data_IF_057923709838
#
_entry.id   IF_057923709838
#
_cell.length_a   1.000
_cell.length_b   1.000
_cell.length_c   1.000
_cell.angle_alpha   90.00
_cell.angle_beta   90.00
_cell.angle_gamma   90.00
#
_symmetry.space_group_name_H-M   'P 1'
#
loop_
_entity.id
_entity.type
_entity.pdbx_description
1 polymer ?
#
# COMPACT_ATOMS: atom_id res chain seq x y z
N UNK A 1 14.17 31.27 0.70
CA UNK A 1 13.42 31.15 1.79
C UNK A 1 13.68 29.39 1.71
N UNK A 2 14.13 28.77 2.76
CA UNK A 2 14.81 27.15 2.92
C UNK A 2 13.81 26.63 2.98
N UNK A 3 13.21 25.73 2.14
CA UNK A 3 12.18 24.52 2.03
C UNK A 3 13.32 23.80 2.86
N UNK A 4 13.47 23.29 4.13
CA UNK A 4 13.90 22.42 4.82
C UNK A 4 12.75 21.30 4.69
N UNK A 5 13.10 20.11 4.20
CA UNK A 5 12.96 18.74 4.56
C UNK A 5 11.67 18.24 5.05
N UNK A 6 10.41 18.45 4.12
CA UNK A 6 9.12 18.44 3.92
C UNK A 6 8.91 16.49 3.13
N UNK A 7 9.43 16.48 2.45
CA UNK A 7 9.54 15.09 1.51
C UNK A 7 9.13 13.83 2.09
N UNK A 8 9.59 13.78 3.47
CA UNK A 8 9.57 12.49 4.00
C UNK A 8 8.55 11.47 4.03
N UNK A 9 7.18 12.54 3.70
CA UNK A 9 5.52 11.79 4.01
C UNK A 9 5.07 10.99 2.95
N UNK A 10 5.71 11.79 1.57
CA UNK A 10 5.01 10.96 0.04
C UNK A 10 5.79 9.25 0.49
N UNK A 11 7.30 9.45 1.20
CA UNK A 11 7.42 8.10 1.15
C UNK A 11 6.41 7.08 2.26
N UNK A 12 6.04 8.00 3.25
CA UNK A 12 4.50 7.38 4.23
C UNK A 12 3.55 6.51 2.98
N UNK A 13 3.39 6.72 2.20
CA UNK A 13 2.17 6.67 1.60
C UNK A 13 2.29 5.59 0.55
N UNK A 14 3.41 5.60 -0.20
CA UNK A 14 4.28 4.45 -0.90
C UNK A 14 5.28 3.73 -0.07
N UNK A 15 5.52 3.83 1.00
CA UNK A 15 6.00 3.02 1.75
C UNK A 15 4.30 2.70 2.45
N UNK A 16 3.85 2.97 2.59
CA UNK A 16 2.40 2.57 3.51
C UNK A 16 2.16 0.64 2.14
N UNK A 17 1.82 1.41 0.88
CA UNK A 17 1.66 -0.59 0.53
C UNK A 17 2.97 -1.10 0.34
N UNK A 18 4.02 -0.71 1.15
CA UNK A 18 5.31 -1.68 0.67
C UNK A 18 6.22 -2.10 2.81
N UNK A 19 4.99 -1.15 3.17
CA UNK A 19 5.77 -1.71 4.66
C UNK A 19 4.65 -1.89 5.83
N UNK A 20 3.44 -1.39 5.17
CA UNK A 20 2.72 -1.36 6.33
C UNK A 20 2.07 -2.61 6.52
N UNK A 21 1.55 -3.90 5.71
CA UNK A 21 1.34 -5.26 5.77
C UNK A 21 1.74 -5.70 6.83
N UNK A 22 2.51 -5.64 7.63
CA UNK A 22 2.90 -6.61 8.88
C UNK A 22 3.21 -5.72 10.38
N UNK A 23 3.90 -4.33 10.65
CA UNK A 23 4.81 -4.34 11.56
C UNK A 23 4.83 -2.74 12.22
N UNK A 24 3.54 -2.38 13.22
CA UNK A 24 4.06 -1.61 14.13
C UNK A 24 3.32 -1.54 15.38
N UNK A 25 3.02 -2.37 15.86
CA UNK A 25 2.36 -2.06 17.36
C UNK A 25 4.31 -1.41 18.37
N UNK A 26 4.10 -0.28 19.29
CA UNK A 26 4.28 -0.10 20.32
C UNK A 26 5.92 -0.03 20.25
N UNK A 27 6.37 1.41 20.26
CA UNK A 27 7.70 1.93 21.40
C UNK A 27 8.90 2.00 21.16
N UNK A 28 9.43 3.10 20.88
CA UNK A 28 11.31 2.65 20.99
C UNK A 28 12.32 2.14 20.27
N UNK A 29 11.93 1.88 19.18
CA UNK A 29 12.76 1.38 18.27
C UNK A 29 13.04 1.81 16.76
N UNK A 30 13.89 1.96 15.59
CA UNK A 30 13.44 2.66 14.44
C UNK A 30 12.60 1.31 13.61
N UNK A 31 11.23 1.79 13.04
CA UNK A 31 10.78 0.85 12.65
C UNK A 31 10.95 -0.10 11.55
N UNK A 32 12.50 0.12 10.83
CA UNK A 32 13.03 -0.18 10.15
C UNK A 32 13.40 -1.94 10.82
N UNK A 33 14.15 -1.44 11.81
CA UNK A 33 15.12 -2.67 12.49
C UNK A 33 13.95 -3.76 12.54
N UNK A 34 12.65 -3.48 13.21
CA UNK A 34 11.44 -4.09 13.76
C UNK A 34 10.82 -5.09 12.10
N UNK A 35 10.98 -4.16 11.15
CA UNK A 35 10.73 -5.00 9.95
C UNK A 35 12.09 -6.35 9.22
N UNK A 36 13.41 -5.74 9.86
CA UNK A 36 14.57 -6.61 9.67
C UNK A 36 14.15 -7.52 10.20
N UNK A 37 13.97 -7.58 11.46
CA UNK A 37 14.03 -8.82 12.39
C UNK A 37 13.20 -9.51 12.15
N UNK A 38 11.31 -9.02 11.71
CA UNK A 38 10.51 -9.90 11.05
C UNK A 38 11.20 -10.95 10.15
N UNK A 39 12.03 -10.29 8.78
CA UNK A 39 12.05 -10.88 7.90
C UNK A 39 13.04 -11.91 7.87
N UNK A 40 14.08 -11.57 8.87
CA UNK A 40 15.44 -12.02 9.29
C UNK A 40 14.55 -13.83 9.94
N UNK A 41 13.77 -13.44 10.92
CA UNK A 41 13.00 -14.98 11.15
C UNK A 41 12.09 -15.51 10.68
N UNK A 42 11.68 -14.85 9.21
CA UNK A 42 10.98 -15.53 8.79
C UNK A 42 11.84 -16.23 7.58
N UNK A 43 12.73 -15.52 7.02
CA UNK A 43 13.66 -16.31 6.05
C UNK A 43 14.28 -17.61 6.80
N UNK A 44 14.61 -17.15 7.98
CA UNK A 44 15.40 -18.08 8.71
C UNK A 44 14.82 -19.58 8.84
N UNK A 45 13.38 -19.55 9.33
CA UNK A 45 12.64 -20.29 9.46
C UNK A 45 12.13 -21.20 8.26
N UNK A 46 11.78 -20.62 6.75
CA UNK A 46 11.49 -20.88 5.65
C UNK A 46 12.52 -21.67 5.42
N UNK A 47 14.15 -21.07 4.86
CA UNK A 47 15.35 -21.44 4.00
C UNK A 47 15.90 -22.12 4.95
N UNK A 48 15.82 -22.23 6.24
CA UNK A 48 17.38 -22.69 7.09
C UNK A 48 18.37 -21.73 6.78
N UNK A 49 18.51 -20.71 6.65
CA UNK A 49 19.65 -19.93 6.57
C UNK A 49 19.57 -18.21 5.90
N UNK A 50 20.56 -17.93 5.98
CA UNK A 50 20.44 -16.10 6.08
C UNK A 50 20.42 -16.01 4.76
N UNK A 51 21.06 -16.41 3.35
CA UNK A 51 21.27 -16.19 2.00
C UNK A 51 19.75 -15.31 1.33
N UNK A 52 18.86 -15.67 1.79
CA UNK A 52 17.56 -15.26 1.58
C UNK A 52 17.00 -14.04 2.26
N UNK A 53 17.65 -13.92 3.21
CA UNK A 53 17.11 -12.32 4.12
C UNK A 53 18.20 -11.65 3.52
N UNK A 54 19.55 -12.19 3.46
CA UNK A 54 20.61 -10.99 2.95
C UNK A 54 20.31 -10.23 1.91
N UNK A 55 19.48 -11.09 0.75
CA UNK A 55 19.06 -10.84 -0.58
C UNK A 55 18.27 -10.00 -0.47
N UNK A 56 17.47 -10.24 0.30
CA UNK A 56 16.17 -9.28 0.95
C UNK A 56 16.22 -8.20 0.88
N UNK A 57 16.72 -8.29 2.05
CA UNK A 57 17.24 -6.47 2.97
C UNK A 57 18.13 -5.96 2.33
N UNK A 58 19.65 -6.44 0.97
CA UNK A 58 20.35 -5.48 0.45
C UNK A 58 19.48 -4.65 -0.46
N UNK A 59 18.25 -6.15 -1.46
CA UNK A 59 17.39 -5.18 -2.52
C UNK A 59 16.47 -4.13 -1.55
N UNK A 60 15.58 -4.49 -0.47
CA UNK A 60 14.71 -3.41 0.22
C UNK A 60 16.00 -1.61 0.43
N UNK A 61 16.88 -2.11 0.89
CA UNK A 61 17.82 -0.91 1.25
C UNK A 61 18.09 0.20 -0.09
N UNK A 62 18.52 -0.59 -1.51
CA UNK A 62 18.52 -0.17 -3.04
C UNK A 62 17.49 0.54 -3.12
N UNK A 63 16.33 -0.42 -2.81
CA UNK A 63 14.67 -0.10 -3.26
C UNK A 63 14.33 1.40 -2.71
N UNK A 64 14.84 1.48 -1.45
CA UNK A 64 14.75 2.48 -0.22
C UNK A 64 15.01 3.51 -1.04
N UNK A 65 16.59 3.13 -1.04
CA UNK A 65 17.45 4.42 -2.14
C UNK A 65 16.83 4.92 -3.03
N UNK A 66 16.57 3.92 -4.39
CA UNK A 66 15.95 4.43 -5.18
C UNK A 66 14.35 5.20 -5.88
N UNK A 67 13.82 4.66 -4.98
CA UNK A 67 12.45 5.31 -4.38
C UNK A 67 12.84 6.83 -3.70
N UNK A 68 13.58 7.13 -3.03
CA UNK A 68 14.47 8.33 -2.26
C UNK A 68 14.87 9.46 -3.67
N UNK A 69 15.00 8.71 -4.45
CA UNK A 69 15.72 9.42 -6.01
C UNK A 69 14.88 9.60 -6.87
N UNK A 70 13.84 9.10 -6.86
CA UNK A 70 13.14 9.15 -7.75
C UNK A 70 11.68 10.04 -7.26
N UNK A 71 11.70 10.30 -6.14
CA UNK A 71 10.51 11.14 -5.30
C UNK A 71 10.85 12.89 -5.68
N UNK A 72 12.33 12.70 -5.63
CA UNK A 72 12.65 14.16 -5.71
C UNK A 72 12.09 14.81 -7.14
N UNK A 73 11.89 14.02 -7.76
CA UNK A 73 11.07 14.61 -9.08
C UNK A 73 9.78 14.55 -9.40
N UNK A 74 9.59 14.68 -8.01
CA UNK A 74 7.73 15.05 -7.56
C UNK A 74 7.68 16.49 -6.98
N UNK A 75 6.76 17.23 -7.13
CA UNK A 75 6.12 17.32 -8.26
C UNK A 75 6.52 18.11 -9.75
N UNK A 76 8.20 18.68 -9.01
CA UNK A 76 8.19 19.15 -10.82
C UNK A 76 8.65 18.70 -11.66
N UNK A 77 9.21 17.89 -11.82
CA UNK A 77 9.99 17.04 -12.62
C UNK A 77 8.70 15.53 -12.94
N UNK A 78 7.56 15.83 -12.97
CA UNK A 78 6.51 14.53 -12.73
C UNK A 78 6.60 14.05 -14.19
N UNK A 79 6.89 14.28 -15.34
CA UNK A 79 6.96 13.62 -16.74
C UNK A 79 8.37 12.97 -16.45
N UNK A 80 9.35 13.25 -16.50
CA UNK A 80 10.57 12.04 -15.84
C UNK A 80 10.33 11.02 -14.62
N UNK A 81 9.29 12.00 -13.26
CA UNK A 81 9.02 10.86 -12.83
C UNK A 81 8.14 9.14 -13.13
N UNK A 82 7.07 9.83 -14.42
CA UNK A 82 6.35 9.05 -14.97
C UNK A 82 6.44 8.18 -16.56
N UNK A 83 7.33 8.91 -17.37
CA UNK A 83 7.53 8.36 -18.61
C UNK A 83 9.42 7.40 -18.37
N UNK A 84 9.63 7.56 -17.47
CA UNK A 84 11.69 7.13 -17.37
C UNK A 84 11.31 6.41 -15.72
N UNK A 85 10.70 6.74 -14.53
CA UNK A 85 11.14 6.17 -13.22
C UNK A 85 10.34 5.16 -13.40
N UNK A 86 8.91 5.34 -13.60
CA UNK A 86 8.13 4.50 -13.14
C UNK A 86 8.17 2.89 -13.66
N UNK A 87 8.80 2.73 -14.62
CA UNK A 87 9.18 1.09 -14.72
C UNK A 87 10.23 0.78 -14.39
N UNK A 88 11.19 1.40 -13.94
CA UNK A 88 12.59 1.44 -13.12
C UNK A 88 11.92 0.92 -11.57
N UNK A 89 11.00 1.67 -11.40
CA UNK A 89 10.11 1.41 -10.02
C UNK A 89 9.36 0.09 -9.89
N UNK A 90 8.78 0.05 -11.05
CA UNK A 90 8.26 -1.59 -11.07
C UNK A 90 8.92 -2.39 -10.96
N UNK A 91 10.25 -2.59 -11.84
CA UNK A 91 11.07 -3.55 -12.17
C UNK A 91 11.96 -4.04 -10.46
N UNK A 92 12.20 -3.06 -9.90
CA UNK A 92 12.64 -3.13 -8.90
C UNK A 92 12.03 -3.51 -7.74
N UNK A 93 11.23 -3.38 -7.85
CA UNK A 93 9.69 -3.52 -7.14
C UNK A 93 9.46 -5.55 -6.78
N UNK A 94 9.35 -5.73 -8.37
CA UNK A 94 9.45 -7.49 -8.59
C UNK A 94 10.56 -7.78 -8.16
N UNK A 95 11.67 -7.18 -8.79
CA UNK A 95 13.19 -8.22 -7.62
C UNK A 95 12.74 -8.09 -6.15
N UNK A 96 12.57 -6.76 -5.70
CA UNK A 96 12.01 -7.17 -4.27
C UNK A 96 11.21 -7.93 -3.79
N UNK A 97 10.10 -8.15 -4.26
CA UNK A 97 9.01 -9.43 -4.09
C UNK A 97 9.16 -10.67 -4.56
N UNK A 98 10.50 -10.71 -5.35
CA UNK A 98 10.54 -11.97 -5.89
C UNK A 98 11.94 -12.26 -4.61
N UNK A 99 12.30 -11.52 -4.14
CA UNK A 99 13.33 -12.02 -3.34
C UNK A 99 12.72 -12.27 -1.44
N UNK A 100 11.52 -12.08 -1.60
CA UNK A 100 10.79 -12.22 -0.72
C UNK A 100 9.78 -13.17 -0.57
N UNK A 101 9.67 -13.89 -1.57
CA UNK A 101 9.18 -15.15 -1.99
C UNK A 101 9.76 -16.37 -1.41
N UNK A 102 11.23 -16.97 -1.22
CA UNK A 102 11.50 -17.60 -0.67
C UNK A 102 11.75 -17.66 1.15
N UNK A 103 11.11 -16.09 2.04
CA UNK A 103 10.70 -16.17 3.18
C UNK A 103 9.21 -16.45 3.34
N UNK A 104 8.37 -16.43 2.36
CA UNK A 104 6.82 -16.81 2.77
C UNK A 104 6.60 -18.20 2.90
N UNK A 105 5.88 -18.65 3.97
CA UNK A 105 5.61 -20.26 3.81
C UNK A 105 4.70 -20.31 2.41
N UNK A 106 4.46 -21.36 2.23
CA UNK A 106 3.10 -21.71 1.37
C UNK A 106 2.01 -21.03 0.94
N UNK A 107 1.39 -20.69 2.30
CA UNK A 107 -0.23 -19.88 2.52
C UNK A 107 0.49 -18.75 2.31
N UNK A 108 1.22 -18.40 2.28
CA UNK A 108 1.11 -16.97 1.90
C UNK A 108 2.02 -15.97 0.57
N UNK A 109 2.81 -17.20 -0.02
CA UNK A 109 3.19 -16.99 -1.62
C UNK A 109 2.32 -15.81 -2.63
N UNK A 110 0.97 -15.96 -1.89
CA UNK A 110 0.16 -14.76 -2.93
C UNK A 110 0.75 -13.38 -2.61
N UNK A 111 1.42 -12.90 -1.07
CA UNK A 111 1.70 -12.05 -0.65
C UNK A 111 2.37 -11.13 -1.31
N UNK A 112 3.69 -11.55 -2.06
CA UNK A 112 4.36 -11.10 -2.84
C UNK A 112 3.77 -10.23 -4.33
N UNK A 113 2.97 -11.14 -4.66
CA UNK A 113 2.16 -10.51 -6.17
C UNK A 113 1.37 -9.41 -5.69
N UNK A 114 0.39 -9.64 -4.42
CA UNK A 114 -0.37 -8.91 -4.03
C UNK A 114 0.57 -7.43 -3.58
N UNK A 115 1.84 -7.65 -3.27
CA UNK A 115 2.48 -6.32 -2.91
C UNK A 115 2.73 -5.46 -4.21
N UNK A 116 3.52 -6.39 -5.16
CA UNK A 116 4.12 -5.91 -6.50
C UNK A 116 2.51 -5.08 -7.12
N UNK A 117 1.64 -5.72 -7.02
CA UNK A 117 0.28 -5.54 -7.97
C UNK A 117 -0.13 -4.28 -7.11
N UNK A 118 -0.39 -4.07 -5.75
CA UNK A 118 -0.86 -2.43 -5.28
C UNK A 118 0.56 -2.10 -5.63
N UNK A 119 1.70 -2.10 -5.25
CA UNK A 119 2.69 -0.83 -5.93
C UNK A 119 2.22 -0.71 -7.18
N UNK A 120 1.96 -1.46 -8.18
CA UNK A 120 2.18 -1.08 -9.54
C UNK A 120 0.85 -0.26 -9.98
N UNK A 121 -0.36 -0.27 -9.27
CA UNK A 121 -1.31 0.42 -9.45
C UNK A 121 -1.23 1.80 -8.39
N UNK A 122 -0.59 1.95 -7.27
CA UNK A 122 0.05 3.34 -7.13
C UNK A 122 0.60 4.24 -7.42
N UNK A 123 1.50 3.50 -8.48
CA UNK A 123 2.39 4.11 -9.55
C UNK A 123 1.05 4.55 -10.98
N UNK A 124 0.48 3.51 -10.87
CA UNK A 124 -0.26 4.16 -12.37
C UNK A 124 -1.36 5.29 -11.40
N UNK A 125 -1.80 5.40 -10.05
CA UNK A 125 -2.25 6.67 -9.35
C UNK A 125 -2.08 7.55 -9.81
N UNK A 126 -0.32 7.74 -9.64
CA UNK A 126 0.32 8.84 -9.66
C UNK A 126 0.28 9.23 -10.55
N UNK A 127 0.78 8.25 -11.37
CA UNK A 127 0.84 8.77 -12.92
C UNK A 127 -0.12 8.73 -14.57
N UNK A 128 -1.73 8.91 -13.48
CA UNK A 128 -2.35 9.03 -14.16
C UNK A 128 -2.70 10.81 -14.80
N UNK A 129 -3.00 10.02 -16.30
CA UNK A 129 -3.69 11.51 -17.01
C UNK A 129 -2.17 12.28 -17.21
N UNK A 130 -0.88 11.91 -16.95
CA UNK A 130 0.39 12.45 -17.26
C UNK A 130 0.50 13.02 -15.77
N UNK A 131 0.36 12.41 -14.98
CA UNK A 131 0.27 12.75 -13.52
C UNK A 131 -0.50 14.12 -12.72
N UNK A 132 -1.70 14.25 -13.64
CA UNK A 132 -2.74 14.83 -12.91
C UNK A 132 -3.13 14.69 -11.55
N UNK A 133 -2.99 13.69 -10.78
CA UNK A 133 -3.11 13.25 -9.36
C UNK A 133 -2.03 14.15 -8.75
N UNK A 134 -0.57 13.86 -9.15
CA UNK A 134 0.26 14.45 -8.27
C UNK A 134 0.08 16.14 -8.49
N UNK A 135 -0.28 16.34 -9.29
CA UNK A 135 -1.10 18.05 -9.50
C UNK A 135 -1.93 18.36 -8.44
N UNK A 136 -2.60 17.36 -8.69
CA UNK A 136 -3.99 17.72 -7.43
C UNK A 136 -3.64 17.48 -6.21
N UNK A 137 -2.64 16.54 -5.83
CA UNK A 137 -1.92 16.37 -4.34
C UNK A 137 -1.28 17.56 -3.92
N UNK A 138 -0.44 18.24 -4.67
CA UNK A 138 0.40 19.26 -4.48
C UNK A 138 -0.05 20.34 -4.66
N UNK A 139 -1.26 20.53 -5.16
CA UNK A 139 -1.95 21.72 -5.11
C UNK A 139 -1.70 22.88 -4.29
N UNK A 140 -1.63 24.08 -4.44
CA UNK A 140 -1.84 25.13 -3.41
C UNK A 140 -3.48 24.99 -2.45
N UNK A 141 -4.30 24.64 -3.06
CA UNK A 141 -5.80 24.19 -2.59
C UNK A 141 -5.49 22.90 -1.46
N UNK A 142 -4.54 22.01 -2.01
CA UNK A 142 -4.77 20.88 -1.11
C UNK A 142 -3.76 20.98 -0.05
N UNK A 143 -2.78 21.88 -0.06
CA UNK A 143 -1.34 22.02 1.01
C UNK A 143 -1.98 22.16 2.35
N UNK A 144 -2.92 23.11 2.64
CA UNK A 144 -3.35 23.26 4.11
C UNK A 144 -4.07 21.90 4.36
N UNK A 145 -5.18 21.35 3.53
CA UNK A 145 -5.77 19.93 4.22
C UNK A 145 -4.44 18.50 4.61
N UNK A 146 -3.29 18.98 3.24
CA UNK A 146 -1.91 17.90 3.40
C UNK A 146 -1.29 18.51 4.85
N UNK A 147 -0.71 19.42 5.23
CA UNK A 147 -0.57 19.97 6.50
C UNK A 147 -1.36 19.96 7.50
N UNK A 148 -2.09 19.65 7.69
CA UNK A 148 -3.03 19.62 8.67
C UNK A 148 -2.97 17.86 9.07
N UNK A 149 -3.23 16.71 8.10
CA UNK A 149 -3.38 15.45 7.83
C UNK A 149 -1.74 14.76 8.21
N UNK A 150 -1.04 15.63 8.02
CA UNK A 150 0.70 14.92 8.37
C UNK A 150 1.48 15.85 9.24
N UNK A 151 0.30 16.64 9.80
CA UNK A 151 0.93 17.53 11.01
C UNK A 151 1.57 16.26 12.39
N UNK A 152 2.66 16.12 12.54
CA UNK A 152 2.99 15.22 13.74
C UNK A 152 2.13 15.34 14.95
N UNK A 153 1.47 15.90 15.28
CA UNK A 153 0.64 16.35 16.55
C UNK A 153 -0.64 15.85 16.03
N UNK A 154 -1.17 15.50 14.86
CA UNK A 154 -2.37 14.65 14.64
C UNK A 154 -2.60 12.84 14.83
N UNK A 155 -2.94 13.01 16.12
CA UNK A 155 -2.82 11.32 16.35
C UNK A 155 -4.11 10.43 15.34
N UNK A 156 -4.90 11.00 14.63
CA UNK A 156 -6.25 10.47 14.08
C UNK A 156 -5.28 9.63 12.98
N UNK A 157 -4.28 10.23 11.93
CA UNK A 157 -3.58 8.97 11.33
C UNK A 157 -3.20 8.04 11.52
N UNK A 158 -1.85 8.16 12.45
CA UNK A 158 -1.03 7.16 13.49
C UNK A 158 -1.95 6.06 14.16
N UNK A 159 -3.35 6.40 14.50
CA UNK A 159 -4.11 5.26 15.23
C UNK A 159 -4.93 4.95 13.58
N UNK A 160 -5.36 5.38 13.02
CA UNK A 160 -5.95 4.46 11.79
C UNK A 160 -5.10 2.99 11.10
N UNK A 161 -3.38 3.40 11.55
CA UNK A 161 -2.80 2.31 10.83
C UNK A 161 -2.33 1.25 12.59
N UNK A 162 -2.69 2.06 13.34
CA UNK A 162 -2.41 0.93 14.40
C UNK A 162 -3.06 -0.06 14.69
N UNK A 163 -4.42 -0.60 14.36
CA UNK A 163 -5.25 -0.90 14.09
C UNK A 163 -5.49 -1.86 13.76
N UNK A 164 -4.85 -1.83 12.60
CA UNK A 164 -4.70 -3.03 11.07
C UNK A 164 -3.36 -3.86 10.56
N UNK A 165 -3.33 -4.96 10.13
CA UNK A 165 -2.34 -5.77 9.80
C UNK A 165 -1.82 -6.33 11.02
N UNK A 166 -2.54 -6.81 11.66
CA UNK A 166 -2.30 -7.69 12.81
C UNK A 166 -1.02 -8.98 12.66
N UNK A 167 0.06 -9.35 13.37
CA UNK A 167 0.62 -10.18 12.65
C UNK A 167 -0.22 -11.75 13.60
N UNK A 168 -0.98 -11.45 14.25
CA UNK A 168 -1.41 -12.72 14.61
C UNK A 168 -2.94 -13.10 14.06
N UNK A 169 -2.88 -12.27 12.93
CA UNK A 169 -4.29 -12.60 11.78
C UNK A 169 -4.16 -13.96 10.41
N UNK A 170 -2.56 -13.97 10.37
CA UNK A 170 -2.04 -14.33 9.32
C UNK A 170 -1.92 -13.26 7.91
N UNK A 171 -1.13 -13.75 6.95
CA UNK A 171 -0.93 -13.13 6.01
C UNK A 171 -2.18 -13.60 5.00
N UNK A 172 -3.72 -13.26 5.02
CA UNK A 172 -4.16 -14.28 3.65
C UNK A 172 -4.70 -12.94 2.90
N UNK A 173 -5.62 -13.19 1.44
CA UNK A 173 -5.65 -12.26 0.96
C UNK A 173 -7.03 -11.39 1.49
N UNK A 174 -7.88 -12.08 1.91
CA UNK A 174 -8.87 -11.91 2.87
C UNK A 174 -9.06 -10.58 3.67
N UNK A 175 -7.88 -10.94 5.01
CA UNK A 175 -7.64 -10.16 5.53
C UNK A 175 -6.83 -8.91 5.27
N UNK A 176 -5.89 -9.12 4.65
CA UNK A 176 -5.49 -7.68 4.15
C UNK A 176 -6.25 -6.54 2.78
N UNK A 177 -7.28 -7.03 2.64
CA UNK A 177 -8.52 -6.54 1.36
C UNK A 177 -9.42 -6.48 2.54
N UNK A 178 -9.57 -6.76 4.01
CA UNK A 178 -10.25 -6.33 4.54
C UNK A 178 -9.78 -5.03 5.41
N UNK A 179 -8.56 -5.53 5.93
CA UNK A 179 -7.77 -4.09 6.30
C UNK A 179 -7.13 -2.97 5.60
N UNK A 180 -7.22 -2.97 3.99
CA UNK A 180 -7.65 -2.14 3.49
C UNK A 180 -9.16 -1.23 3.17
N UNK A 181 -9.91 -1.87 3.75
CA UNK A 181 -11.80 -1.25 3.72
C UNK A 181 -11.78 -0.62 4.89
N UNK A 182 -10.98 -0.74 6.31
CA UNK A 182 -10.57 -0.34 7.31
C UNK A 182 -9.67 1.15 7.10
N UNK A 183 -8.39 0.87 6.70
CA UNK A 183 -7.83 2.31 6.55
C UNK A 183 -8.23 3.00 5.27
N UNK A 184 -9.38 2.31 4.12
CA UNK A 184 -10.15 3.62 3.49
C UNK A 184 -10.81 4.18 4.28
N UNK A 185 -11.45 3.59 4.73
CA UNK A 185 -12.94 4.24 6.38
C UNK A 185 -12.04 5.29 6.89
N UNK A 186 -10.82 4.67 7.62
CA UNK A 186 -10.50 5.41 8.79
C UNK A 186 -9.75 7.00 8.20
N UNK A 187 -9.36 6.98 6.75
CA UNK A 187 -8.35 8.03 6.31
C UNK A 187 -9.44 8.94 5.54
N UNK A 188 -10.73 8.26 5.24
CA UNK A 188 -11.76 8.83 4.71
C UNK A 188 -12.30 10.20 6.01
N UNK A 189 -12.73 9.54 7.40
CA UNK A 189 -12.84 9.92 8.92
C UNK A 189 -11.88 11.02 8.69
N UNK A 190 -10.77 10.63 8.73
CA UNK A 190 -9.75 12.33 9.29
C UNK A 190 -9.65 12.91 7.82
N UNK A 191 -9.97 13.02 6.86
CA UNK A 191 -9.91 13.90 6.18
C UNK A 191 -11.39 14.69 6.14
N UNK A 192 -12.30 14.11 6.98
CA UNK A 192 -13.67 15.10 7.22
C UNK A 192 -13.35 15.53 8.37
N UNK A 193 -13.01 15.30 9.20
CA UNK A 193 -12.35 15.89 10.29
C UNK A 193 -11.11 17.25 10.08
N UNK A 194 -10.12 16.53 9.68
CA UNK A 194 -9.28 17.73 9.06
C UNK A 194 -9.29 18.47 7.76
N UNK A 195 -10.04 18.17 6.75
CA UNK A 195 -10.21 18.77 5.50
C UNK A 195 -11.79 19.36 4.87
N UNK A 196 -12.66 19.21 5.97
CA UNK A 196 -13.97 19.30 5.31
C UNK A 196 -14.46 20.38 4.06
N UNK A 197 -13.95 20.50 3.78
CA UNK A 197 -14.50 21.67 2.74
C UNK A 197 -13.58 21.67 1.39
N UNK A 198 -12.46 20.66 1.62
CA UNK A 198 -11.85 20.19 -0.02
C UNK A 198 -12.04 18.93 -0.46
N UNK A 199 -13.29 19.08 -1.37
CA UNK A 199 -13.88 18.10 -2.27
C UNK A 199 -12.95 17.38 -3.04
N UNK A 200 -11.98 17.97 -3.48
CA UNK A 200 -11.02 17.90 -4.10
C UNK A 200 -9.82 16.87 -3.58
N UNK A 201 -9.63 16.85 -2.21
CA UNK A 201 -8.81 15.98 -1.82
C UNK A 201 -9.32 14.71 -1.61
N UNK A 202 -10.81 14.75 -1.05
CA UNK A 202 -11.18 13.97 -0.81
C UNK A 202 -11.24 12.73 -1.97
N UNK A 203 -12.28 13.58 -2.88
CA UNK A 203 -11.98 12.85 -4.17
C UNK A 203 -10.52 11.76 -4.98
N UNK A 204 -9.78 12.46 -4.70
CA UNK A 204 -8.38 12.04 -4.95
C UNK A 204 -7.62 10.77 -3.91
N UNK A 205 -8.50 10.83 -2.77
CA UNK A 205 -8.42 10.02 -1.55
C UNK A 205 -8.74 8.59 -2.23
N UNK A 206 -10.23 8.83 -2.70
CA UNK A 206 -11.35 7.52 -2.88
C UNK A 206 -10.25 7.33 -4.29
N UNK A 207 -9.86 7.93 -5.07
CA UNK A 207 -9.07 7.15 -6.22
C UNK A 207 -7.96 6.60 -5.91
N UNK A 208 -7.04 7.18 -5.29
CA UNK A 208 -5.88 6.55 -4.33
C UNK A 208 -6.38 5.14 -3.67
N UNK A 209 -7.45 4.86 -3.54
CA UNK A 209 -7.72 3.48 -2.42
C UNK A 209 -8.68 2.68 -3.55
N UNK A 210 -8.95 3.39 -4.60
CA UNK A 210 -9.90 2.88 -5.80
C UNK A 210 -8.46 2.31 -6.49
N UNK A 211 -7.38 2.49 -6.48
CA UNK A 211 -6.32 1.86 -7.17
C UNK A 211 -5.72 1.09 -6.72
N UNK A 212 -5.44 0.95 -5.40
CA UNK A 212 -4.33 0.39 -4.06
C UNK A 212 -5.40 -0.99 -3.81
N UNK A 213 -6.64 -0.63 -4.01
CA UNK A 213 -7.59 -2.01 -4.17
C UNK A 213 -7.82 -2.64 -5.28
N UNK A 214 -7.18 -2.31 -5.77
CA UNK A 214 -7.20 -3.39 -7.60
C UNK A 214 -6.89 -4.78 -7.26
N UNK A 215 -6.04 -5.05 -6.80
CA UNK A 215 -5.78 -6.19 -5.97
C UNK A 215 -6.40 -7.36 -5.37
N UNK A 216 -7.17 -6.51 -4.49
CA UNK A 216 -8.77 -7.15 -3.97
C UNK A 216 -9.63 -7.72 -4.79
N UNK A 217 -9.96 -6.59 -5.81
CA UNK A 217 -10.93 -7.12 -6.83
C UNK A 217 -11.08 -8.28 -7.34
N UNK A 218 -10.15 -8.89 -6.85
CA UNK A 218 -10.59 -10.40 -8.10
C UNK A 218 -10.43 -11.16 -7.47
N UNK A 219 -11.83 -11.82 -7.43
CA UNK A 219 -12.69 -12.98 -6.30
C UNK A 219 -13.49 -12.57 -5.49
N UNK A 220 -14.27 -11.43 -6.03
CA UNK A 220 -15.97 -11.68 -5.56
C UNK A 220 -16.83 -12.39 -6.32
N UNK A 221 -16.09 -12.98 -7.37
CA UNK A 221 -16.99 -13.89 -8.49
C UNK A 221 -17.56 -15.24 -8.02
N UNK A 222 -16.77 -15.85 -7.01
CA UNK A 222 -17.07 -17.36 -6.41
C UNK A 222 -18.30 -17.18 -6.26
N UNK A 223 -18.58 -16.57 -5.10
CA UNK A 223 -20.02 -16.43 -4.00
C UNK A 223 -20.46 -15.95 -5.06
N UNK A 224 -20.52 -14.49 -5.55
CA UNK A 224 -22.02 -14.25 -6.27
C UNK A 224 -21.91 -15.52 -7.73
N UNK A 225 -21.17 -16.40 -8.14
CA UNK A 225 -21.40 -17.10 -9.50
C UNK A 225 -22.04 -18.25 -8.39
N UNK A 226 -21.20 -18.63 -7.44
CA UNK A 226 -21.75 -20.25 -6.36
C UNK A 226 -23.42 -19.77 -5.89
N UNK A 227 -24.18 -18.55 -5.50
CA UNK A 227 -24.76 -17.71 -4.86
C UNK A 227 -25.96 -18.16 -6.73
N UNK A 228 -25.41 -17.53 -7.28
CA UNK A 228 -26.31 -17.42 -8.74
C UNK A 228 -26.67 -19.24 -9.40
N UNK A 229 -25.59 -20.15 -9.19
CA UNK A 229 -25.82 -21.09 -9.86
C UNK A 229 -26.53 -21.94 -8.51
N UNK A 230 -26.51 -21.30 -7.01
CA UNK A 230 -27.29 -22.42 -6.32
C UNK A 230 -28.90 -21.55 -6.19
N UNK A 231 -28.93 -20.78 -6.91
CA UNK A 231 -30.43 -19.68 -6.79
C UNK A 231 -31.53 -20.20 -8.14
N UNK A 232 -30.35 -21.15 -9.54
CA UNK A 232 -30.62 -21.09 -10.61
C UNK A 232 -31.32 -22.51 -10.34
N UNK A 233 -30.62 -23.65 -9.51
CA UNK A 233 -30.58 -24.96 -8.91
C UNK A 233 -31.66 -25.31 -8.33
N UNK A 234 -31.72 -24.20 -7.54
CA UNK A 234 -33.26 -23.80 -6.03
C UNK A 234 -34.31 -24.06 -6.96
N UNK A 235 -34.55 -22.89 -7.58
CA UNK A 235 -35.45 -22.40 -8.83
C UNK A 235 -35.85 -23.45 -9.75
N UNK A 236 -34.87 -24.62 -10.24
CA UNK A 236 -35.05 -25.72 -11.26
C UNK A 236 -36.18 -26.79 -10.50
N UNK A 237 -35.48 -27.20 -8.83
CA UNK A 237 -36.29 -27.95 -8.09
C UNK A 237 -36.98 -27.64 -8.18
N UNK A 238 -37.41 -26.73 -7.32
CA UNK A 238 -38.68 -25.95 -6.99
C UNK A 238 -39.95 -25.27 -7.43
N UNK A 239 -39.84 -25.39 -9.08
CA UNK A 239 -40.79 -25.31 -10.07
C UNK A 239 -40.94 -26.72 -10.79
N UNK A 240 -40.55 -27.88 -10.55
CA UNK A 240 -41.14 -29.03 -10.93
C UNK A 240 -41.93 -29.49 -9.37
N UNK A 241 -43.20 -28.67 -9.65
CA UNK A 241 -44.58 -29.78 -9.17
C UNK A 241 -45.55 -29.61 -10.03
#
# INVERSE_FOLDING_TARGET
MSIKNNNMWMFGLVLFTVTVVALSTAQSTDPYDKLADHWFNKCNNETKGTVAFDKLYSNSVEFKRYLKYTFKFIPGEKKVFCDKERDILKKRMQELTSNMRPCLPQKEKFFEQFIYDSFKEVLHFLCHNNGEHIDAFFSTRSSECRNKLFNSENPNLGNCFSGIFRPASGLNKTVLCSDYGVVKKCFAEALTQNCPADGGFKKLNEDFFSYASKPCSGCAFYINSLLLTVSILASYIFSRK
#
